data_IF_704891967317
#
_entry.id   IF_704891967317
#
_cell.length_a   1.000
_cell.length_b   1.000
_cell.length_c   1.000
_cell.angle_alpha   90.00
_cell.angle_beta   90.00
_cell.angle_gamma   90.00
#
_symmetry.space_group_name_H-M   'P 1'
#
loop_
_entity.id
_entity.type
_entity.pdbx_description
1 polymer ?
#
# COMPACT_ATOMS: atom_id res chain seq x y z
N UNK A 1 -3.67 -10.92 -6.67
CA UNK A 1 -2.63 -9.46 -6.12
C UNK A 1 -2.09 -10.18 -5.35
N UNK A 2 -2.34 -10.77 -3.92
CA UNK A 2 -1.37 -10.56 -2.76
C UNK A 2 -0.06 -11.55 -3.36
N UNK A 3 0.10 -12.20 -4.18
CA UNK A 3 1.81 -12.95 -4.62
C UNK A 3 2.20 -12.14 -5.53
N UNK A 4 1.69 -11.09 -6.17
CA UNK A 4 2.18 -9.95 -6.69
C UNK A 4 2.98 -8.81 -5.94
N UNK A 5 1.86 -8.43 -5.00
CA UNK A 5 1.97 -7.65 -3.47
C UNK A 5 3.11 -8.21 -2.98
N UNK A 6 3.70 -9.38 -2.39
CA UNK A 6 4.28 -10.23 -2.18
C UNK A 6 5.60 -9.80 -2.65
N UNK A 7 6.02 -10.28 -3.95
CA UNK A 7 7.25 -10.08 -5.32
C UNK A 7 7.49 -8.75 -4.96
N UNK A 8 6.35 -7.81 -4.83
CA UNK A 8 6.41 -6.28 -5.34
C UNK A 8 7.51 -5.81 -4.05
N UNK A 9 6.72 -5.94 -3.16
CA UNK A 9 7.97 -5.71 -1.67
C UNK A 9 9.45 -6.48 -1.65
N UNK A 10 9.45 -7.69 -2.03
CA UNK A 10 10.55 -8.27 -2.18
C UNK A 10 11.78 -7.30 -2.78
N UNK A 11 10.98 -6.97 -4.50
CA UNK A 11 11.82 -6.26 -5.38
C UNK A 11 11.72 -4.29 -5.18
N UNK A 12 11.37 -4.15 -4.17
CA UNK A 12 11.66 -2.44 -3.94
C UNK A 12 10.86 -2.21 -4.46
N UNK A 13 9.71 -2.66 -5.21
CA UNK A 13 8.21 -1.87 -6.21
C UNK A 13 7.86 -0.44 -5.02
N UNK A 14 7.42 0.36 -6.23
CA UNK A 14 7.21 1.61 -5.43
C UNK A 14 6.01 1.55 -4.82
N UNK A 15 5.85 1.72 -3.40
CA UNK A 15 4.77 1.42 -2.62
C UNK A 15 3.20 2.39 -2.91
N UNK A 16 3.19 3.26 -3.78
CA UNK A 16 2.28 4.14 -4.30
C UNK A 16 1.82 3.06 -5.62
N UNK A 17 3.02 2.06 -5.80
CA UNK A 17 2.02 1.37 -7.02
C UNK A 17 1.43 -0.11 -6.42
N UNK A 18 1.90 -0.36 -5.27
CA UNK A 18 1.21 -1.36 -4.41
C UNK A 18 0.03 -0.83 -4.06
N UNK A 19 -0.20 0.51 -3.52
CA UNK A 19 -1.40 1.08 -2.58
C UNK A 19 -2.36 1.34 -4.04
N UNK A 20 -2.13 1.74 -4.90
CA UNK A 20 -2.76 1.71 -6.00
C UNK A 20 -4.11 0.37 -6.86
N UNK A 21 -2.70 -0.58 -6.42
CA UNK A 21 -3.08 -2.11 -7.30
C UNK A 21 -4.21 -3.27 -5.79
N UNK A 22 -3.98 -2.30 -4.83
CA UNK A 22 -4.49 -2.75 -3.40
C UNK A 22 -5.76 -2.36 -3.59
N UNK A 23 -6.17 -0.70 -3.91
CA UNK A 23 -6.97 0.16 -4.12
C UNK A 23 -8.09 -0.69 -5.46
N UNK A 24 -7.50 -1.03 -6.62
CA UNK A 24 -7.85 -1.32 -7.72
C UNK A 24 -6.91 -2.48 -8.13
N UNK A 25 -7.48 -3.45 -7.43
CA UNK A 25 -7.03 -5.02 -8.02
C UNK A 25 -7.18 -5.67 -9.55
N UNK A 26 -8.53 -4.94 -9.80
CA UNK A 26 -8.55 -5.36 -11.22
C UNK A 26 -7.37 -5.49 -12.21
N UNK A 27 -6.57 -3.96 -12.21
CA UNK A 27 -5.70 -3.29 -13.16
C UNK A 27 -4.63 -3.98 -12.69
N UNK A 28 -4.43 -5.20 -11.84
CA UNK A 28 -3.57 -5.50 -11.97
C UNK A 28 -2.70 -6.33 -13.23
N UNK A 29 -4.21 -6.46 -13.80
CA UNK A 29 -3.90 -6.97 -15.60
C UNK A 29 -5.23 -6.77 -16.23
N UNK A 30 -5.32 -5.94 -16.65
CA UNK A 30 -6.36 -5.76 -17.69
C UNK A 30 -6.22 -5.94 -19.21
N UNK A 31 -6.57 -6.88 -20.14
CA UNK A 31 -6.08 -6.89 -21.63
C UNK A 31 -7.56 -7.00 -22.15
N UNK A 32 -7.36 -6.37 -23.37
CA UNK A 32 -8.69 -6.97 -24.03
C UNK A 32 -8.17 -6.53 -25.42
N UNK A 33 -7.83 -8.04 -26.10
CA UNK A 33 -7.44 -8.08 -27.70
C UNK A 33 -8.14 -7.49 -28.54
N UNK A 34 -9.23 -7.16 -28.30
CA UNK A 34 -10.48 -6.49 -29.35
C UNK A 34 -10.04 -5.21 -29.41
N UNK A 35 -9.21 -4.52 -28.50
CA UNK A 35 -8.51 -2.77 -28.47
C UNK A 35 -7.68 -2.91 -29.34
N UNK A 36 -6.44 -4.11 -29.69
CA UNK A 36 -5.09 -3.54 -29.70
C UNK A 36 -4.50 -2.84 -29.83
N UNK A 37 -4.16 -3.14 -28.02
CA UNK A 37 -3.55 -2.17 -27.32
C UNK A 37 -2.15 -2.10 -27.71
N UNK A 38 -1.71 -0.79 -27.63
CA UNK A 38 0.08 -0.84 -28.01
C UNK A 38 0.46 -0.76 -26.32
N UNK A 39 -0.52 -0.90 -25.04
CA UNK A 39 0.05 -0.70 -23.97
C UNK A 39 -1.16 -0.78 -22.92
N UNK A 40 -1.19 -1.50 -21.92
CA UNK A 40 -2.19 -1.90 -20.70
C UNK A 40 -1.88 -2.84 -19.77
N UNK A 41 -2.40 -2.90 -18.54
CA UNK A 41 -2.44 -3.15 -17.30
C UNK A 41 -1.82 -4.94 -17.23
N UNK A 42 -0.95 -4.98 -16.77
CA UNK A 42 0.06 -6.28 -16.65
C UNK A 42 0.88 -6.33 -15.31
N UNK A 43 1.41 -7.50 -14.56
CA UNK A 43 2.28 -7.10 -13.67
C UNK A 43 3.84 -6.37 -14.25
N UNK A 44 4.01 -7.40 -15.51
CA UNK A 44 5.65 -6.46 -15.96
C UNK A 44 5.30 -5.19 -16.36
N UNK A 45 3.95 -4.75 -16.81
CA UNK A 45 3.72 -3.05 -17.24
C UNK A 45 3.77 -2.38 -15.98
N UNK A 46 3.55 -2.75 -14.60
CA UNK A 46 3.49 -1.88 -13.40
C UNK A 46 4.82 -2.03 -13.25
N UNK A 47 5.69 -2.60 -13.56
CA UNK A 47 6.91 -2.40 -13.07
C UNK A 47 7.85 -1.59 -13.99
N UNK A 48 7.32 -1.61 -15.15
CA UNK A 48 8.04 0.07 -15.82
C UNK A 48 6.92 1.22 -15.54
N UNK A 49 5.65 1.05 -14.51
CA UNK A 49 5.16 2.56 -13.78
C UNK A 49 5.32 2.79 -12.98
N UNK A 50 6.53 1.91 -12.49
CA UNK A 50 7.37 2.24 -10.64
C UNK A 50 8.60 2.84 -11.08
N UNK A 51 9.08 2.48 -12.27
CA UNK A 51 10.78 3.03 -12.90
C UNK A 51 10.12 4.52 -13.32
N UNK A 52 9.17 4.94 -13.91
CA UNK A 52 8.62 5.83 -14.28
C UNK A 52 8.25 6.77 -12.97
N UNK A 53 7.45 6.55 -12.00
CA UNK A 53 7.16 7.18 -10.96
C UNK A 53 8.43 7.89 -10.39
N UNK A 54 9.72 6.93 -10.35
CA UNK A 54 10.97 7.48 -9.62
C UNK A 54 11.56 7.98 -10.58
N UNK A 55 11.41 8.19 -11.53
CA UNK A 55 12.37 9.38 -12.51
C UNK A 55 11.50 10.17 -12.63
N UNK A 56 10.10 10.29 -13.04
CA UNK A 56 10.06 11.33 -13.55
C UNK A 56 8.72 12.10 -12.28
N UNK A 57 8.77 11.33 -10.82
CA UNK A 57 7.56 12.06 -10.09
C UNK A 57 8.08 13.42 -9.54
N UNK A 58 9.04 14.31 -10.13
CA UNK A 58 8.92 15.32 -9.71
C UNK A 58 8.66 16.26 -11.39
N UNK A 59 8.97 16.08 -11.98
CA UNK A 59 8.29 16.15 -13.62
C UNK A 59 6.54 16.09 -13.67
N UNK A 60 5.90 16.69 -12.88
CA UNK A 60 4.46 16.94 -13.30
C UNK A 60 3.74 16.51 -14.48
N UNK A 61 4.52 17.60 -15.65
CA UNK A 61 4.08 17.44 -17.09
C UNK A 61 4.23 16.35 -18.09
N UNK A 62 5.28 15.56 -17.08
CA UNK A 62 6.05 14.06 -18.04
C UNK A 62 5.23 13.46 -17.25
N UNK A 63 4.99 13.05 -15.82
CA UNK A 63 4.63 12.10 -15.50
C UNK A 63 3.45 11.29 -15.56
N UNK A 64 2.12 11.36 -15.85
CA UNK A 64 0.86 11.41 -16.57
C UNK A 64 1.42 10.39 -18.11
N UNK A 65 1.82 10.94 -18.81
CA UNK A 65 1.86 10.78 -20.23
C UNK A 65 3.05 9.62 -20.05
N UNK A 66 4.22 9.52 -19.30
CA UNK A 66 4.80 8.19 -19.09
C UNK A 66 4.23 7.25 -18.50
N UNK A 67 3.23 7.15 -17.94
CA UNK A 67 2.31 6.37 -16.66
C UNK A 67 1.73 5.55 -17.50
N UNK A 68 0.65 6.56 -18.89
CA UNK A 68 0.00 6.09 -19.69
C UNK A 68 0.72 5.05 -20.80
N UNK A 69 1.99 5.96 -21.09
CA UNK A 69 3.24 4.77 -21.92
C UNK A 69 3.04 3.37 -21.23
N UNK A 70 2.62 3.44 -20.12
CA UNK A 70 3.11 1.77 -19.47
C UNK A 70 2.25 1.13 -19.59
N UNK A 71 1.29 1.38 -18.61
CA UNK A 71 0.18 0.66 -17.97
C UNK A 71 -1.05 1.21 -19.26
N UNK A 72 -1.13 1.90 -20.07
CA UNK A 72 -2.28 1.98 -21.04
C UNK A 72 -2.78 3.64 -20.83
N UNK A 73 -3.82 4.01 -21.80
CA UNK A 73 -4.42 5.43 -21.14
C UNK A 73 -5.17 5.24 -19.81
N UNK A 74 -6.22 4.79 -19.68
CA UNK A 74 -6.86 4.76 -18.33
C UNK A 74 -6.35 4.85 -17.16
N UNK A 75 -5.70 3.28 -17.05
CA UNK A 75 -5.09 3.03 -15.87
C UNK A 75 -3.81 4.10 -15.84
N UNK A 76 -3.20 4.46 -16.48
CA UNK A 76 -2.29 5.73 -16.18
C UNK A 76 -2.73 7.07 -15.39
N UNK A 77 -3.92 7.21 -16.17
CA UNK A 77 -4.75 8.35 -15.38
C UNK A 77 -5.40 8.07 -14.28
N UNK A 78 -5.63 7.09 -13.73
CA UNK A 78 -6.08 6.92 -12.54
C UNK A 78 -4.76 6.43 -11.55
N UNK A 79 -3.88 6.12 -11.97
CA UNK A 79 -2.98 5.65 -11.18
C UNK A 79 -2.02 7.33 -10.66
N UNK A 80 -1.98 8.22 -12.08
CA UNK A 80 -1.72 9.78 -12.06
C UNK A 80 -2.23 10.40 -10.95
N UNK A 81 -3.85 10.43 -10.65
CA UNK A 81 -4.86 11.02 -9.98
C UNK A 81 -4.90 10.58 -8.77
N UNK A 82 -4.41 9.08 -8.45
CA UNK A 82 -4.04 8.53 -7.00
C UNK A 82 -3.09 8.78 -6.44
N UNK A 83 -1.83 9.00 -7.14
CA UNK A 83 -0.52 9.46 -6.84
C UNK A 83 -0.49 10.91 -6.04
N UNK A 84 -1.29 11.86 -7.15
CA UNK A 84 -1.49 13.29 -6.46
C UNK A 84 -2.82 13.17 -5.10
N UNK A 85 -3.66 12.49 -5.88
CA UNK A 85 -4.14 12.67 -3.91
C UNK A 85 -3.68 12.35 -2.81
N UNK A 86 -2.23 11.69 -2.81
CA UNK A 86 -1.61 11.16 -1.61
C UNK A 86 -0.89 12.88 -0.91
N UNK A 87 -0.73 13.62 -1.52
CA UNK A 87 -0.23 15.13 -0.69
C UNK A 87 -1.63 15.33 0.46
N UNK A 88 -2.43 14.87 0.80
CA UNK A 88 -3.56 14.59 1.46
C UNK A 88 -3.40 13.27 3.24
N UNK A 89 -2.10 12.62 2.34
CA UNK A 89 -1.98 11.49 3.26
C UNK A 89 -1.61 12.49 4.44
N UNK A 90 -2.21 11.74 6.17
CA UNK A 90 -1.84 12.07 7.10
C UNK A 90 -0.32 12.02 7.43
N UNK A 91 0.60 12.63 8.42
CA UNK A 91 1.83 12.30 8.54
C UNK A 91 2.19 11.39 9.40
N UNK A 92 2.98 10.06 8.51
CA UNK A 92 3.14 8.83 8.95
C UNK A 92 4.36 8.52 10.09
N UNK A 93 5.29 9.52 10.12
CA UNK A 93 5.74 9.45 11.39
C UNK A 93 5.24 10.15 12.62
N UNK A 94 4.24 11.01 12.64
CA UNK A 94 3.35 10.96 13.96
C UNK A 94 2.68 9.84 14.26
N UNK A 95 2.31 8.42 13.04
CA UNK A 95 1.32 7.35 13.97
C UNK A 95 2.86 6.30 14.21
N UNK A 96 4.07 6.62 13.44
CA UNK A 96 5.30 5.74 14.04
C UNK A 96 5.78 5.97 15.29
N UNK A 97 5.61 7.46 15.61
CA UNK A 97 5.53 7.94 17.24
C UNK A 97 4.70 7.66 18.24
N UNK A 98 3.78 6.69 17.46
CA UNK A 98 2.08 6.81 18.77
C UNK A 98 1.59 7.70 18.73
N UNK A 99 1.61 8.62 18.28
CA UNK A 99 0.46 10.00 18.09
C UNK A 99 -0.73 9.45 17.71
N UNK A 100 -2.12 10.08 18.18
CA UNK A 100 -3.11 10.10 17.84
C UNK A 100 -3.25 10.77 16.61
N UNK A 101 -3.01 9.91 15.25
CA UNK A 101 -4.26 10.32 13.74
C UNK A 101 -5.07 9.88 13.60
N UNK A 102 -5.64 10.80 12.74
CA UNK A 102 -6.53 10.53 12.50
C UNK A 102 -6.75 9.72 10.97
N UNK A 103 -7.55 8.51 10.64
CA UNK A 103 -7.61 7.56 9.63
C UNK A 103 -8.76 8.61 8.79
N UNK A 104 -7.76 8.39 7.05
CA UNK A 104 -8.56 9.38 5.83
C UNK A 104 -9.74 8.22 5.81
N UNK A 105 -11.20 9.59 5.71
CA UNK A 105 -12.35 9.05 5.15
C UNK A 105 -12.31 8.49 3.88
N UNK A 106 -11.11 9.12 3.30
CA UNK A 106 -11.20 8.43 1.70
C UNK A 106 -10.29 7.02 1.31
N UNK A 107 -11.18 6.03 1.20
CA UNK A 107 -10.56 5.04 1.13
C UNK A 107 -9.35 4.46 0.20
N UNK A 108 -9.39 5.30 -0.84
CA UNK A 108 -7.98 5.23 -1.58
C UNK A 108 -6.53 5.76 -0.67
N UNK A 109 -6.58 6.79 0.61
CA UNK A 109 -5.68 7.01 1.05
C UNK A 109 -5.43 6.32 2.05
N UNK A 110 -6.87 5.29 2.57
CA UNK A 110 -6.77 4.40 3.37
C UNK A 110 -6.00 3.66 3.04
N UNK A 111 -5.54 2.72 1.57
CA UNK A 111 -4.63 1.97 1.00
C UNK A 111 -3.71 2.62 0.73
N UNK A 112 -3.33 4.07 0.59
CA UNK A 112 -1.96 5.08 0.71
C UNK A 112 -1.35 4.62 1.86
N UNK A 113 -1.92 4.52 2.92
CA UNK A 113 -1.64 5.25 4.39
C UNK A 113 -1.22 3.13 4.55
N UNK A 114 -1.88 2.66 4.65
CA UNK A 114 -1.58 1.25 4.60
C UNK A 114 -0.25 0.59 4.24
N UNK A 115 -0.09 1.15 2.76
CA UNK A 115 1.34 0.35 2.25
C UNK A 115 2.26 1.26 2.47
N UNK A 116 2.32 2.59 2.82
CA UNK A 116 3.46 3.37 3.27
C UNK A 116 3.56 3.23 4.65
N UNK A 117 2.86 2.47 5.40
CA UNK A 117 3.44 1.82 6.56
C UNK A 117 3.59 0.88 6.46
N UNK A 118 3.34 -0.47 6.08
CA UNK A 118 4.65 -1.21 5.25
C UNK A 118 5.61 -1.15 4.46
N UNK A 119 5.82 -0.16 4.20
CA UNK A 119 6.98 0.05 3.58
C UNK A 119 8.04 0.54 4.50
N UNK A 120 7.52 1.50 5.59
CA UNK A 120 8.10 1.82 6.87
C UNK A 120 8.68 0.92 7.19
N UNK A 121 7.79 -0.44 7.85
CA UNK A 121 8.04 -1.40 8.67
C UNK A 121 9.48 -2.35 8.11
N UNK A 122 9.79 -2.34 6.61
CA UNK A 122 10.31 -2.94 6.00
C UNK A 122 11.97 -1.91 6.41
N UNK A 123 11.68 -0.70 5.86
CA UNK A 123 12.85 0.26 6.66
C UNK A 123 13.60 0.41 8.01
N UNK A 124 12.48 0.08 8.79
CA UNK A 124 13.07 -0.12 9.96
C UNK A 124 13.47 -1.72 10.42
N UNK A 125 12.80 -2.37 10.17
CA UNK A 125 13.35 -3.85 10.24
C UNK A 125 14.51 -4.33 11.06
N UNK A 126 15.58 -3.54 10.55
CA UNK A 126 16.74 -3.60 11.37
C UNK A 126 17.40 -2.66 12.53
N UNK A 127 16.27 -1.94 12.31
CA UNK A 127 16.64 -0.55 13.33
C UNK A 127 16.41 -1.10 15.13
N UNK A 128 16.92 -0.19 15.96
CA UNK A 128 16.50 -0.60 17.78
C UNK A 128 15.37 -0.65 17.74
N UNK A 129 14.47 0.29 17.17
CA UNK A 129 13.23 0.70 17.71
C UNK A 129 12.18 -0.10 16.23
N UNK A 130 12.55 -1.38 16.24
CA UNK A 130 11.60 -1.87 14.93
C UNK A 130 10.45 -2.60 15.63
N UNK A 131 10.58 -2.92 17.02
CA UNK A 131 9.31 -3.55 17.78
C UNK A 131 8.28 -2.23 17.69
N UNK A 132 8.74 -0.84 18.50
CA UNK A 132 8.20 0.13 18.53
C UNK A 132 7.16 0.85 17.77
N UNK A 133 8.54 0.43 16.28
CA UNK A 133 7.41 0.97 15.10
C UNK A 133 6.38 0.24 14.59
N UNK A 134 6.53 -1.19 15.04
CA UNK A 134 5.66 -2.56 14.62
C UNK A 134 4.22 -2.24 15.16
N UNK A 135 4.63 -2.56 16.96
CA UNK A 135 3.54 -1.48 17.82
C UNK A 135 2.64 -0.95 17.28
N UNK A 136 3.58 0.49 17.38
CA UNK A 136 2.55 1.65 16.53
C UNK A 136 1.25 1.23 15.09
N UNK A 137 2.11 0.74 14.49
CA UNK A 137 1.57 0.27 12.94
C UNK A 137 0.34 -0.41 13.28
N UNK A 138 0.45 -1.82 14.23
CA UNK A 138 -0.59 -2.65 15.11
C UNK A 138 -2.12 -1.93 15.51
N UNK A 139 -1.31 -0.87 16.30
CA UNK A 139 -2.27 0.21 17.34
C UNK A 139 -3.30 0.91 16.09
N UNK A 140 -2.43 1.06 14.97
CA UNK A 140 -3.16 2.12 14.20
C UNK A 140 -4.03 1.31 13.10
N UNK A 141 -3.91 -0.26 13.14
CA UNK A 141 -4.57 -1.31 11.87
C UNK A 141 -5.52 -1.39 12.55
N UNK A 142 -6.21 -0.76 14.42
CA UNK A 142 -7.19 -1.49 15.06
C UNK A 142 -7.99 0.20 14.56
N UNK A 143 -7.80 0.59 14.21
CA UNK A 143 -8.59 2.40 14.12
C UNK A 143 -9.65 2.36 12.12
N UNK A 144 -8.76 1.62 11.69
CA UNK A 144 -9.52 1.52 10.36
C UNK A 144 -11.31 1.59 10.19
N UNK A 145 -11.80 1.65 9.59
CA UNK A 145 -13.30 2.18 9.78
C UNK A 145 -13.67 0.76 9.44
N UNK A 146 -13.40 0.05 8.01
CA UNK A 146 -13.21 -1.44 7.49
C UNK A 146 -12.30 -2.13 8.35
N UNK A 147 -12.77 -3.68 8.40
CA UNK A 147 -11.79 -3.72 9.44
C UNK A 147 -11.11 -5.10 8.66
N UNK A 148 -11.42 -5.42 7.69
CA UNK A 148 -10.51 -5.45 6.26
C UNK A 148 -9.72 -4.95 6.21
N UNK A 149 -9.80 -3.22 5.71
CA UNK A 149 -8.77 -2.49 6.14
C UNK A 149 -7.72 -3.15 6.59
N UNK A 150 -7.49 -3.18 7.88
CA UNK A 150 -7.09 -3.76 8.95
C UNK A 150 -6.26 -4.97 9.16
N UNK A 151 -6.90 -5.88 8.65
CA UNK A 151 -6.44 -7.32 8.34
C UNK A 151 -5.91 -7.55 7.08
N UNK A 152 -5.38 -6.13 5.93
CA UNK A 152 -5.03 -6.67 5.06
C UNK A 152 -3.81 -5.71 5.14
N UNK A 153 -3.79 -4.48 6.09
CA UNK A 153 -2.50 -3.76 6.33
C UNK A 153 -1.84 -4.92 7.63
N UNK A 154 -2.22 -6.06 7.84
CA UNK A 154 -1.47 -6.83 8.78
C UNK A 154 -1.08 -8.11 8.43
N UNK A 155 -1.83 -8.89 7.14
CA UNK A 155 -1.19 -9.55 6.25
C UNK A 155 -0.21 -9.35 5.47
N UNK A 156 -0.36 -7.86 5.32
CA UNK A 156 1.00 -7.54 4.46
C UNK A 156 1.98 -7.39 5.12
N UNK A 157 1.98 -6.84 6.27
CA UNK A 157 3.39 -6.41 7.62
C UNK A 157 3.56 -8.02 7.50
N UNK A 158 3.00 -8.92 7.76
CA UNK A 158 3.31 -10.81 8.01
C UNK A 158 4.26 -11.26 7.12
N UNK A 159 3.53 -11.02 5.60
CA UNK A 159 4.10 -10.82 4.57
C UNK A 159 5.87 -10.28 4.14
N UNK A 160 5.74 -9.16 4.73
CA UNK A 160 6.95 -8.09 4.46
C UNK A 160 8.04 -8.36 5.60
N UNK A 161 7.56 -8.81 7.01
CA UNK A 161 8.32 -8.63 7.86
C UNK A 161 8.53 -10.09 8.57
N UNK A 162 8.00 -10.78 8.48
CA UNK A 162 7.45 -12.20 9.02
C UNK A 162 7.46 -12.19 10.74
N UNK A 163 8.03 -13.25 11.15
CA UNK A 163 7.80 -13.64 12.60
C UNK A 163 7.94 -12.46 13.60
N UNK A 164 8.70 -11.27 12.89
CA UNK A 164 8.64 -9.73 13.97
C UNK A 164 7.68 -9.62 14.44
N UNK A 165 6.31 -9.54 13.45
CA UNK A 165 5.13 -9.02 14.11
C UNK A 165 4.40 -10.22 15.22
N UNK A 166 5.00 -10.80 15.89
CA UNK A 166 4.33 -11.85 16.86
C UNK A 166 5.14 -11.33 17.86
N UNK A 167 6.51 -10.54 17.89
CA UNK A 167 7.17 -10.16 19.21
C UNK A 167 6.71 -9.34 19.84
N UNK A 168 5.65 -8.73 19.40
CA UNK A 168 4.98 -7.60 20.10
C UNK A 168 3.15 -7.87 20.69
N UNK A 169 3.52 -7.06 21.53
CA UNK A 169 1.96 -7.09 22.27
C UNK A 169 1.17 -6.67 22.04
N UNK A 170 1.19 -5.96 21.01
CA UNK A 170 0.01 -5.16 20.18
C UNK A 170 -0.66 -6.10 19.16
N UNK A 171 0.27 -7.23 18.61
CA UNK A 171 -0.46 -8.26 17.76
C UNK A 171 -1.65 -8.86 18.39
N UNK A 172 -1.61 -9.67 19.65
CA UNK A 172 -2.19 -9.98 20.62
C UNK A 172 -3.70 -8.92 20.68
N UNK A 173 -3.46 -8.07 21.19
CA UNK A 173 -4.39 -6.99 21.26
C UNK A 173 -5.55 -6.87 20.27
N UNK A 174 -4.53 -6.65 19.36
CA UNK A 174 -4.99 -6.35 17.54
C UNK A 174 -5.75 -8.02 17.48
N UNK A 175 -5.45 -9.43 17.29
CA UNK A 175 -5.71 -10.48 16.91
C UNK A 175 -7.07 -10.56 17.69
N UNK A 176 -6.90 -10.00 19.29
CA UNK A 176 -8.49 -10.47 19.85
C UNK A 176 -9.07 -9.78 19.24
N UNK A 177 -9.60 -8.37 19.14
CA UNK A 177 -10.47 -6.95 18.79
C UNK A 177 -10.77 -7.88 17.65
N UNK A 178 -9.97 -8.23 16.72
CA UNK A 178 -10.62 -9.05 15.11
C UNK A 178 -10.89 -10.14 15.55
N UNK A 179 -10.91 -10.92 16.75
CA UNK A 179 -11.32 -12.28 16.31
C UNK A 179 -13.02 -12.08 17.36
N UNK A 180 -12.98 -10.87 18.29
CA UNK A 180 -14.69 -10.66 18.53
C UNK A 180 -15.54 -10.20 17.62
N UNK A 181 -14.99 -9.65 16.75
CA UNK A 181 -15.72 -8.93 15.49
C UNK A 181 -16.22 -10.08 14.69
N UNK A 182 -15.58 -11.62 14.46
CA UNK A 182 -15.79 -12.73 13.48
C UNK A 182 -17.00 -13.36 14.41
N UNK A 183 -16.76 -13.40 15.73
CA UNK A 183 -18.37 -14.30 16.58
C UNK A 183 -18.97 -13.26 16.77
N UNK A 184 -19.35 -12.03 17.18
CA UNK A 184 -20.46 -10.83 17.18
C UNK A 184 -20.96 -10.50 16.05
N UNK A 185 -20.40 -10.33 14.88
CA UNK A 185 -20.60 -9.52 13.67
C UNK A 185 -21.55 -10.32 12.75
#
# INVERSE_FOLDING_TARGET
LDDWVAWAWENGIDERVIAFLRFRPELLFDFDPAHNPVAFPSPRSWEFAHRSLQKFGNQPSLLQGTLQACVGPAAGIELHAFVNSLDKMPDLDDILQGKEVPVPDEVDLQYAVASSLVGRAIRARAASDANETIGHILNYANRFPQKEMGVMLVSDLHRAIGDQLFQVPQFTDWATAIGEVMLYG
#
